data_IF_703770534732
#
_entry.id   IF_703770534732
#
_cell.length_a   1.000
_cell.length_b   1.000
_cell.length_c   1.000
_cell.angle_alpha   90.00
_cell.angle_beta   90.00
_cell.angle_gamma   90.00
#
_symmetry.space_group_name_H-M   'P 1'
#
loop_
_entity.id
_entity.type
_entity.pdbx_description
1 polymer ?
#
# COMPACT_ATOMS: atom_id res chain seq x y z
N UNK A 1 11.48 -0.71 -16.97
CA UNK A 1 11.84 0.06 -15.94
C UNK A 1 11.78 -0.12 -14.63
N UNK A 2 12.23 0.07 -13.23
CA UNK A 2 11.75 -0.56 -12.01
C UNK A 2 10.86 0.86 -11.81
N UNK A 3 9.89 0.33 -11.10
CA UNK A 3 8.44 0.90 -10.99
C UNK A 3 9.47 1.62 -9.52
N UNK A 4 9.79 2.77 -9.64
CA UNK A 4 9.94 3.61 -8.30
C UNK A 4 9.14 3.77 -6.76
N UNK A 5 8.08 3.29 -7.09
CA UNK A 5 7.37 3.48 -5.86
C UNK A 5 6.27 2.50 -5.38
N UNK A 6 6.98 1.09 -4.96
CA UNK A 6 6.50 0.19 -4.37
C UNK A 6 7.64 0.00 -3.34
N UNK A 7 7.70 -1.46 -2.76
CA UNK A 7 8.10 -1.64 -1.41
C UNK A 7 9.23 -2.52 -1.51
N UNK A 8 9.80 -2.42 -1.31
CA UNK A 8 11.65 -3.47 -1.15
C UNK A 8 11.73 -3.82 0.43
N UNK A 9 11.59 -5.50 0.23
CA UNK A 9 12.56 -6.26 1.76
C UNK A 9 13.79 -6.53 1.56
N UNK A 10 14.43 -5.94 2.78
CA UNK A 10 16.30 -6.28 2.49
C UNK A 10 16.52 -6.69 3.44
N UNK A 11 17.40 -7.76 3.35
CA UNK A 11 18.42 -8.67 4.20
C UNK A 11 19.40 -7.95 4.64
N UNK A 12 19.70 -7.21 6.11
CA UNK A 12 20.51 -6.65 6.60
C UNK A 12 21.45 -7.26 7.66
N UNK A 13 21.39 -8.43 8.03
CA UNK A 13 22.50 -8.89 8.72
C UNK A 13 23.32 -9.13 8.64
N UNK A 14 23.84 -8.57 7.23
CA UNK A 14 25.43 -7.85 7.11
C UNK A 14 24.91 -6.85 6.34
N UNK A 15 25.48 -5.92 7.86
CA UNK A 15 24.95 -4.21 7.07
C UNK A 15 25.83 -3.96 6.51
N UNK A 16 27.03 -3.69 5.40
CA UNK A 16 28.07 -3.58 4.82
C UNK A 16 27.69 -4.11 3.70
N UNK A 17 26.93 -5.21 3.35
CA UNK A 17 26.43 -6.01 2.20
C UNK A 17 25.11 -6.16 1.95
N UNK A 18 23.90 -5.41 2.11
CA UNK A 18 22.61 -5.86 2.26
C UNK A 18 22.11 -5.88 1.24
N UNK A 19 21.08 -6.83 1.03
CA UNK A 19 20.90 -7.47 -0.54
C UNK A 19 19.30 -7.44 -0.03
N UNK A 20 18.49 -7.03 -1.50
CA UNK A 20 16.94 -7.61 -1.63
C UNK A 20 16.85 -8.48 -1.78
N UNK A 21 16.02 -8.97 -1.32
CA UNK A 21 15.14 -9.85 -0.61
C UNK A 21 13.97 -10.24 -1.59
N UNK A 22 13.16 -9.09 -2.01
CA UNK A 22 11.75 -9.01 -2.47
C UNK A 22 11.59 -7.48 -2.77
N UNK A 23 11.23 -7.68 -4.44
CA UNK A 23 10.59 -6.24 -4.67
C UNK A 23 8.78 -6.61 -4.76
N UNK A 24 7.73 -5.56 -4.28
CA UNK A 24 6.44 -5.37 -4.73
C UNK A 24 6.24 -4.42 -5.21
N UNK A 25 6.04 -4.13 -6.54
CA UNK A 25 5.88 -3.29 -7.45
C UNK A 25 4.22 -2.86 -6.99
N UNK A 26 3.75 -1.36 -7.15
CA UNK A 26 2.39 -1.16 -7.21
C UNK A 26 2.16 -0.94 -9.06
N UNK A 27 0.64 -1.14 -8.82
CA UNK A 27 0.24 -0.98 -10.06
C UNK A 27 -0.03 0.41 -10.42
N UNK A 28 0.12 0.45 -12.17
CA UNK A 28 -0.13 2.01 -12.15
C UNK A 28 -0.48 3.18 -11.89
N UNK A 29 -0.36 4.02 -11.27
CA UNK A 29 -0.79 5.32 -11.14
C UNK A 29 -0.68 5.45 -9.29
N UNK A 30 -0.08 4.40 -8.39
CA UNK A 30 0.04 3.84 -7.43
C UNK A 30 1.05 4.14 -6.80
N UNK A 31 1.29 4.12 -5.57
CA UNK A 31 2.45 4.34 -4.58
C UNK A 31 2.77 3.67 -3.60
N UNK A 32 3.17 3.11 -2.78
CA UNK A 32 3.81 2.77 -1.54
C UNK A 32 4.55 3.17 -0.60
N UNK A 33 3.99 3.84 0.42
CA UNK A 33 5.74 4.53 1.03
C UNK A 33 5.72 4.48 2.81
N UNK A 34 4.69 3.57 3.33
CA UNK A 34 4.78 3.23 4.95
C UNK A 34 4.15 2.16 4.96
N UNK A 35 4.56 1.21 5.50
CA UNK A 35 5.37 -0.57 6.04
C UNK A 35 5.08 -0.10 7.40
N UNK A 36 3.92 -1.36 7.75
CA UNK A 36 4.22 -1.61 8.82
C UNK A 36 4.02 -3.49 9.22
N UNK A 37 5.16 -3.69 10.15
CA UNK A 37 5.48 -5.13 10.41
C UNK A 37 4.97 -5.85 11.95
N UNK A 38 4.09 -7.05 11.73
CA UNK A 38 4.18 -8.01 13.31
C UNK A 38 3.79 -9.00 13.27
N UNK A 39 5.08 -9.74 13.59
CA UNK A 39 5.15 -10.94 13.27
C UNK A 39 5.28 -11.45 12.32
N UNK A 40 4.59 -12.08 11.05
CA UNK A 40 4.38 -12.65 9.81
C UNK A 40 3.88 -12.19 9.53
N UNK A 41 3.07 -10.86 9.27
CA UNK A 41 2.27 -9.75 8.47
C UNK A 41 2.91 -8.75 8.31
N UNK A 42 3.11 -8.65 7.37
CA UNK A 42 3.26 -6.72 6.47
C UNK A 42 1.82 -6.11 5.77
N UNK A 43 1.96 -5.17 6.62
CA UNK A 43 0.41 -4.01 6.03
C UNK A 43 1.32 -3.05 5.45
N UNK A 44 1.00 -2.67 3.65
CA UNK A 44 1.22 -1.78 3.06
C UNK A 44 0.06 -0.78 2.79
N UNK A 45 0.52 0.43 2.51
CA UNK A 45 -0.09 1.75 2.55
C UNK A 45 -0.16 1.53 0.70
N UNK A 46 -1.67 1.96 -0.03
CA UNK A 46 -1.38 1.76 -1.67
C UNK A 46 -2.13 3.06 -1.64
N UNK A 47 -1.47 3.92 -2.19
CA UNK A 47 -1.88 6.16 -2.35
C UNK A 47 -2.01 5.99 -3.60
N UNK A 48 -3.38 6.47 -4.20
CA UNK A 48 -3.10 7.17 -5.45
C UNK A 48 -2.33 8.30 -5.67
N UNK A 49 -1.47 8.38 -7.23
CA UNK A 49 -1.55 9.58 -7.64
C UNK A 49 -1.90 10.84 -7.98
N UNK A 50 -1.21 11.96 -7.28
CA UNK A 50 -2.36 13.03 -8.06
C UNK A 50 -2.24 13.03 -9.39
N UNK A 51 -3.04 13.68 -10.01
CA UNK A 51 -3.41 13.88 -11.80
C UNK A 51 -2.05 14.20 -12.35
N UNK A 52 -1.31 15.12 -11.98
CA UNK A 52 0.03 15.75 -11.96
C UNK A 52 1.31 14.63 -12.15
N UNK A 53 1.23 13.64 -11.12
CA UNK A 53 2.02 12.66 -10.86
C UNK A 53 1.97 10.95 -12.25
N UNK A 54 0.35 11.20 -12.22
CA UNK A 54 0.21 9.60 -12.88
C UNK A 54 0.19 9.59 -14.50
N UNK A 55 1.08 8.57 -14.69
CA UNK A 55 1.63 8.14 -16.28
C UNK A 55 1.10 7.56 -16.79
N UNK A 56 0.67 7.42 -17.88
CA UNK A 56 -0.47 6.19 -19.06
C UNK A 56 -1.60 6.51 -18.78
N UNK A 57 -2.51 5.33 -18.95
CA UNK A 57 -3.93 5.38 -18.93
C UNK A 57 -4.33 5.03 -17.75
N UNK A 58 -5.46 5.41 -17.60
CA UNK A 58 -6.50 4.84 -16.45
C UNK A 58 -6.39 3.29 -16.37
N UNK A 59 -5.74 2.67 -15.09
CA UNK A 59 -6.34 1.14 -14.99
C UNK A 59 -8.15 0.73 -15.27
N UNK A 60 -8.64 -0.18 -16.80
CA UNK A 60 -9.63 -0.77 -16.83
C UNK A 60 -10.52 -0.77 -15.16
N UNK A 61 -9.92 -0.91 -14.46
CA UNK A 61 -10.71 -1.37 -13.09
C UNK A 61 -10.61 -0.40 -12.41
N UNK A 62 -10.07 0.40 -12.97
CA UNK A 62 -9.78 2.51 -12.10
C UNK A 62 -8.34 2.13 -11.20
N UNK A 63 -8.50 3.06 -10.30
CA UNK A 63 -7.46 3.24 -8.86
C UNK A 63 -7.62 2.49 -7.70
N UNK A 64 -6.87 1.85 -7.61
CA UNK A 64 -7.27 1.35 -5.92
C UNK A 64 -6.42 1.68 -4.77
N UNK A 65 -6.88 2.74 -4.28
CA UNK A 65 -6.15 3.14 -2.97
C UNK A 65 -6.99 2.19 -1.79
N UNK A 66 -5.56 2.07 -0.57
CA UNK A 66 -6.05 1.38 0.56
C UNK A 66 -4.95 0.84 1.70
N UNK A 67 -5.34 -0.77 1.48
CA UNK A 67 -4.05 -1.40 2.80
C UNK A 67 -3.51 -2.99 1.77
N UNK A 68 -2.63 -3.01 1.60
CA UNK A 68 -2.69 -4.03 1.66
C UNK A 68 -1.75 -5.36 2.14
N UNK A 69 -1.96 -6.44 2.45
CA UNK A 69 -1.86 -7.14 3.80
C UNK A 69 -1.03 -8.62 3.04
N UNK A 70 0.61 -8.69 3.83
CA UNK A 70 0.77 -9.58 3.02
C UNK A 70 1.46 -10.80 4.23
N UNK A 71 1.13 -12.17 3.90
CA UNK A 71 2.10 -13.11 4.71
C UNK A 71 3.66 -12.80 4.30
N UNK A 72 5.01 -12.69 5.21
CA UNK A 72 6.05 -12.16 5.20
C UNK A 72 6.73 -13.54 6.31
N UNK A 73 6.20 -14.88 6.53
CA UNK A 73 6.56 -15.65 6.75
C UNK A 73 8.34 -16.16 6.19
N UNK A 74 8.60 -16.02 4.92
CA UNK A 74 9.00 -16.14 4.00
C UNK A 74 9.40 -14.96 3.26
N UNK A 75 10.72 -13.85 4.12
CA UNK A 75 10.18 -12.25 3.68
C UNK A 75 11.10 -12.54 1.94
N UNK A 76 11.57 -13.82 1.77
CA UNK A 76 12.11 -13.94 -0.36
C UNK A 76 10.89 -14.13 -0.98
N UNK A 77 9.95 -14.51 -0.69
CA UNK A 77 9.02 -15.08 -1.16
C UNK A 77 7.16 -14.56 -0.37
N UNK A 78 7.32 -12.90 -0.90
CA UNK A 78 5.61 -12.19 0.62
C UNK A 78 4.61 -12.93 -0.23
N UNK A 79 3.75 -13.05 0.02
CA UNK A 79 2.78 -13.46 -0.62
C UNK A 79 1.55 -12.36 -0.11
N UNK A 80 0.48 -12.07 -1.25
CA UNK A 80 -0.39 -11.07 -0.78
C UNK A 80 -1.26 -12.02 -0.31
N UNK A 81 -1.98 -11.74 0.82
CA UNK A 81 -3.08 -12.42 1.73
C UNK A 81 -4.51 -11.35 1.48
N UNK A 82 -4.39 -9.97 1.34
CA UNK A 82 -5.62 -9.45 0.69
C UNK A 82 -5.21 -7.76 0.37
N UNK A 83 -6.57 -6.92 -0.61
CA UNK A 83 -6.22 -5.38 -0.56
C UNK A 83 -7.55 -5.41 -0.14
N UNK A 84 -7.56 -4.87 0.74
CA UNK A 84 -8.75 -3.45 1.02
C UNK A 84 -8.78 -2.37 0.51
N UNK A 85 -9.74 -1.99 -0.17
CA UNK A 85 -10.30 -0.83 -0.89
C UNK A 85 -10.93 0.05 -0.21
N UNK A 86 -10.42 1.68 -0.25
CA UNK A 86 -11.17 2.74 0.54
C UNK A 86 -12.03 2.80 -0.12
N UNK A 87 -12.55 2.85 -1.72
CA UNK A 87 -13.58 3.03 -2.66
C UNK A 87 -13.53 1.97 -3.78
N UNK A 88 -14.46 1.80 -4.00
CA UNK A 88 -14.93 1.17 -5.34
C UNK A 88 -15.12 2.34 -6.79
N UNK A 89 -15.06 3.27 -6.71
CA UNK A 89 -15.21 4.05 -7.60
C UNK A 89 -13.75 4.35 -8.45
N UNK A 90 -13.79 4.24 -9.64
CA UNK A 90 -12.98 4.41 -10.85
C UNK A 90 -12.13 5.13 -11.12
N UNK A 91 -12.99 6.70 -10.76
CA UNK A 91 -12.76 7.96 -11.30
C UNK A 91 -11.40 8.93 -9.83
N UNK A 92 -10.68 8.71 -10.03
CA UNK A 92 -9.43 9.06 -9.72
C UNK A 92 -8.92 10.53 -8.66
N UNK A 93 -10.27 10.93 -9.01
CA UNK A 93 -10.11 12.59 -8.35
C UNK A 93 -10.37 12.48 -6.62
N UNK A 94 -10.98 11.50 -6.85
CA UNK A 94 -11.62 11.50 -5.31
C UNK A 94 -11.21 10.67 -4.41
N UNK A 95 -10.54 9.21 -4.70
CA UNK A 95 -9.78 8.22 -4.39
C UNK A 95 -8.53 7.98 -4.32
N UNK A 96 -7.62 8.78 -3.05
CA UNK A 96 -6.84 9.26 -2.45
C UNK A 96 -6.28 7.67 -1.77
N UNK A 97 -6.69 7.09 -1.25
CA UNK A 97 -6.29 5.94 -0.47
C UNK A 97 -6.11 6.33 0.60
N UNK A 98 -5.17 5.48 1.46
CA UNK A 98 -4.65 5.20 2.50
C UNK A 98 -3.46 6.34 2.85
N UNK A 99 -2.75 7.34 3.03
CA UNK A 99 -1.83 8.36 3.36
C UNK A 99 -1.11 7.51 4.46
N UNK A 100 -1.76 7.38 5.99
CA UNK A 100 -1.08 7.42 7.00
C UNK A 100 -1.76 5.69 7.55
N UNK A 101 -1.19 4.80 8.46
CA UNK A 101 -2.16 4.18 9.13
C UNK A 101 -0.80 3.69 10.19
N UNK A 102 -1.38 3.32 11.36
CA UNK A 102 -1.09 2.26 12.05
C UNK A 102 -1.31 0.69 12.10
N UNK A 103 -0.44 -0.05 12.43
CA UNK A 103 -1.49 -1.58 13.01
C UNK A 103 -0.45 -2.27 13.99
N UNK A 104 -1.12 -3.02 14.65
CA UNK A 104 -0.72 -3.73 16.01
C UNK A 104 -0.75 -5.19 15.82
N UNK A 105 -1.07 -5.69 14.79
CA UNK A 105 -0.87 -7.07 14.51
C UNK A 105 -2.29 -7.66 14.80
N UNK A 106 -3.36 -7.08 15.06
CA UNK A 106 -4.83 -7.71 14.59
C UNK A 106 -5.39 -6.12 13.76
N UNK A 107 -5.47 -4.68 14.29
CA UNK A 107 -6.15 -3.54 14.01
C UNK A 107 -5.45 -2.64 13.12
N UNK A 108 -5.66 -2.07 12.21
CA UNK A 108 -5.54 -1.04 11.51
C UNK A 108 -6.22 0.03 11.94
N UNK A 109 -5.19 1.09 11.82
CA UNK A 109 -6.03 2.24 12.38
C UNK A 109 -5.55 3.37 10.94
N UNK A 110 -6.41 3.85 10.40
CA UNK A 110 -5.84 4.70 8.82
C UNK A 110 -6.95 6.09 9.54
N UNK A 111 -6.12 6.56 8.20
CA UNK A 111 -6.80 8.24 8.01
C UNK A 111 -6.88 8.45 6.80
N UNK A 112 -8.11 7.59 6.22
CA UNK A 112 -8.34 8.26 4.52
C UNK A 112 -9.19 8.91 4.50
N UNK A 113 -9.12 9.47 3.05
CA UNK A 113 -10.14 9.94 2.19
C UNK A 113 -10.56 9.11 1.83
N UNK A 114 -12.33 9.00 1.87
CA UNK A 114 -13.23 7.97 1.77
C UNK A 114 -14.81 8.82 0.95
N UNK A 115 -15.34 8.04 0.19
CA UNK A 115 -16.52 8.48 -0.55
C UNK A 115 -17.89 8.57 0.60
N UNK A 116 -18.44 9.35 0.41
CA UNK A 116 -19.68 9.73 1.55
C UNK A 116 -19.12 10.43 3.16
N UNK A 117 -18.16 10.53 2.77
CA UNK A 117 -17.21 11.21 4.07
C UNK A 117 -16.80 12.63 3.87
N UNK A 118 -16.64 13.95 4.78
CA UNK A 118 -16.30 14.82 4.28
C UNK A 118 -15.10 15.37 5.38
N UNK A 119 -13.88 15.59 4.99
CA UNK A 119 -12.98 15.92 5.93
C UNK A 119 -11.64 14.57 5.94
N UNK A 120 -10.98 14.96 7.22
CA UNK A 120 -9.93 13.35 7.67
C UNK A 120 -11.08 12.91 8.55
N UNK A 121 -11.35 11.75 8.74
CA UNK A 121 -11.85 10.74 9.47
C UNK A 121 -10.85 9.64 9.99
N UNK A 122 -10.99 8.55 10.98
CA UNK A 122 -10.54 7.94 11.17
C UNK A 122 -11.32 6.65 11.12
N UNK A 123 -10.85 5.27 10.79
CA UNK A 123 -11.20 4.35 10.68
C UNK A 123 -10.46 2.98 11.24
N UNK A 124 -10.79 2.26 11.78
CA UNK A 124 -10.52 0.98 12.45
C UNK A 124 -11.01 -0.23 11.26
N UNK A 125 -10.30 -1.04 11.75
CA UNK A 125 -10.52 -2.04 10.65
C UNK A 125 -10.05 -3.33 11.34
N UNK A 126 -10.72 -4.41 11.45
CA UNK A 126 -10.10 -5.61 11.76
C UNK A 126 -9.76 -6.78 10.99
#
# INVERSE_FOLDING_TARGET
MRNPHGTQIIDVKDPKHPRILAELTMPTGTHSHKVRVHGDLMVTNREVLGKHARQGEVPPDGYHGGLSIYDIANPGKPKLITHWNTTDRSDADYATGVHRFDFDGRYAYISPTMDGYVGNIMMILD
#
